data_IF_566405902345
#
_entry.id   IF_566405902345
#
_cell.length_a   1.000
_cell.length_b   1.000
_cell.length_c   1.000
_cell.angle_alpha   90.00
_cell.angle_beta   90.00
_cell.angle_gamma   90.00
#
_symmetry.space_group_name_H-M   'P 1'
#
loop_
_entity.id
_entity.type
_entity.pdbx_description
1 polymer ?
#
# COMPACT_ATOMS: atom_id res chain seq x y z
N UNK A 1 -49.20 15.63 -67.41
CA UNK A 1 -47.62 16.75 -67.17
C UNK A 1 -47.39 15.77 -65.75
N UNK A 2 -46.55 15.23 -65.72
CA UNK A 2 -45.17 14.51 -64.53
C UNK A 2 -44.76 15.64 -63.88
N UNK A 3 -44.70 16.39 -62.89
CA UNK A 3 -43.65 16.64 -61.80
C UNK A 3 -43.36 15.25 -61.53
N UNK A 4 -41.78 15.23 -61.20
CA UNK A 4 -40.81 14.17 -59.70
C UNK A 4 -39.52 14.78 -60.05
N UNK A 5 -38.82 15.80 -59.26
CA UNK A 5 -37.39 15.56 -59.27
C UNK A 5 -36.78 14.17 -58.37
N UNK A 6 -36.21 13.85 -58.07
CA UNK A 6 -35.15 13.31 -57.03
C UNK A 6 -33.96 13.05 -57.18
N UNK A 7 -33.29 14.08 -56.26
CA UNK A 7 -31.73 14.01 -56.18
C UNK A 7 -31.19 13.29 -56.08
N UNK A 8 -29.44 14.03 -56.14
CA UNK A 8 -28.28 12.95 -55.69
C UNK A 8 -28.03 12.59 -54.16
N UNK A 9 -27.66 11.37 -53.79
CA UNK A 9 -27.00 10.99 -53.01
C UNK A 9 -26.13 10.35 -53.56
N UNK A 10 -24.49 11.42 -52.89
CA UNK A 10 -23.14 11.19 -52.46
C UNK A 10 -23.21 9.71 -51.72
N UNK A 11 -22.01 8.83 -52.33
CA UNK A 11 -21.79 7.92 -51.39
C UNK A 11 -19.96 8.32 -50.92
N UNK A 12 -20.31 8.74 -49.60
CA UNK A 12 -19.01 9.09 -48.99
C UNK A 12 -18.85 7.53 -48.06
N UNK A 13 -18.25 7.03 -48.62
CA UNK A 13 -17.55 5.60 -47.53
C UNK A 13 -17.24 6.07 -46.75
N UNK A 14 -16.95 6.53 -45.56
CA UNK A 14 -16.39 6.30 -44.68
C UNK A 14 -16.04 5.30 -43.93
N UNK A 15 -14.43 5.09 -44.21
CA UNK A 15 -13.91 4.04 -43.55
C UNK A 15 -13.61 4.18 -41.99
N UNK A 16 -14.70 3.53 -41.11
CA UNK A 16 -14.32 3.36 -39.76
C UNK A 16 -13.59 2.35 -40.09
N UNK A 17 -12.39 2.83 -39.35
CA UNK A 17 -11.34 2.02 -39.14
C UNK A 17 -11.74 1.58 -37.42
N UNK A 18 -11.97 0.60 -37.24
CA UNK A 18 -12.13 0.16 -35.78
C UNK A 18 -11.06 0.45 -34.52
N UNK A 19 -11.35 1.68 -34.13
CA UNK A 19 -10.63 1.49 -32.73
C UNK A 19 -10.82 0.37 -31.96
N UNK A 20 -9.61 -0.67 -32.36
CA UNK A 20 -9.35 -1.81 -31.39
C UNK A 20 -9.64 -1.25 -29.52
N UNK A 21 -10.47 -1.12 -29.19
CA UNK A 21 -10.61 -1.40 -28.22
C UNK A 21 -9.38 -2.13 -27.26
N UNK A 22 -8.42 -1.42 -26.85
CA UNK A 22 -7.21 -2.23 -25.87
C UNK A 22 -7.95 -3.27 -24.68
N UNK A 23 -8.15 -4.40 -24.62
CA UNK A 23 -8.77 -5.44 -23.88
C UNK A 23 -7.78 -5.52 -22.56
N UNK A 24 -7.93 -4.78 -21.91
CA UNK A 24 -7.10 -4.27 -20.51
C UNK A 24 -7.20 -5.94 -19.88
N UNK A 25 -6.05 -5.74 -19.10
CA UNK A 25 -6.12 -7.70 -18.40
C UNK A 25 -7.12 -7.36 -17.22
N UNK A 26 -7.75 -8.15 -16.64
CA UNK A 26 -8.59 -8.14 -15.80
C UNK A 26 -7.48 -7.36 -14.05
N UNK A 27 -6.60 -7.40 -13.93
CA UNK A 27 -6.03 -6.81 -12.73
C UNK A 27 -5.56 -5.50 -13.14
N UNK A 28 -5.05 -4.57 -14.95
CA UNK A 28 -5.88 -3.40 -14.46
C UNK A 28 -7.20 -3.10 -14.81
N UNK A 29 -8.23 -3.66 -15.11
CA UNK A 29 -9.28 -3.26 -14.70
C UNK A 29 -9.68 -3.19 -12.84
N UNK A 30 -9.06 -4.10 -12.23
CA UNK A 30 -9.08 -3.84 -10.72
C UNK A 30 -8.25 -2.65 -10.46
N UNK A 31 -7.47 -2.37 -11.36
CA UNK A 31 -6.65 -0.69 -10.63
C UNK A 31 -7.25 0.06 -10.90
N UNK A 32 -7.84 0.12 -12.44
CA UNK A 32 -8.39 1.25 -12.59
C UNK A 32 -9.73 1.81 -11.63
N UNK A 33 -10.50 0.95 -11.56
CA UNK A 33 -11.51 0.51 -10.35
C UNK A 33 -10.98 1.11 -8.93
N UNK A 34 -9.77 0.71 -8.59
CA UNK A 34 -9.61 1.24 -7.26
C UNK A 34 -8.79 2.91 -7.42
N UNK A 35 -8.49 2.96 -8.54
CA UNK A 35 -7.64 4.49 -8.70
C UNK A 35 -9.08 5.42 -8.51
N UNK A 36 -10.43 4.90 -9.28
CA UNK A 36 -11.28 5.69 -9.41
C UNK A 36 -12.35 5.62 -7.76
N UNK A 37 -12.19 4.24 -7.32
CA UNK A 37 -13.09 4.71 -5.68
C UNK A 37 -12.15 5.90 -4.72
N UNK A 38 -10.12 5.52 -4.98
CA UNK A 38 -9.63 6.80 -4.02
C UNK A 38 -10.15 8.31 -4.96
N UNK A 39 -10.06 8.48 -5.82
CA UNK A 39 -10.63 9.33 -6.17
C UNK A 39 -11.70 10.10 -5.73
N UNK A 40 -13.04 8.96 -5.46
CA UNK A 40 -14.30 9.70 -4.52
C UNK A 40 -13.91 9.98 -3.40
N UNK A 41 -12.90 9.16 -2.52
CA UNK A 41 -12.88 9.93 -1.18
C UNK A 41 -12.53 11.31 -0.87
N UNK A 42 -11.43 11.56 -2.22
CA UNK A 42 -11.14 12.90 -1.90
C UNK A 42 -11.94 14.05 -2.21
N UNK A 43 -13.17 13.57 -2.87
CA UNK A 43 -14.93 14.30 -3.47
C UNK A 43 -15.26 14.13 -2.14
N UNK A 44 -15.59 14.17 -0.90
CA UNK A 44 -15.92 14.00 0.39
C UNK A 44 -17.24 13.25 0.28
N UNK A 45 -17.01 11.76 -0.95
CA UNK A 45 -17.91 10.72 -0.83
C UNK A 45 -17.22 9.66 -0.49
N UNK A 46 -16.48 10.16 0.87
CA UNK A 46 -16.08 8.47 1.81
C UNK A 46 -16.95 7.11 2.32
N UNK A 47 -18.19 7.60 2.41
CA UNK A 47 -18.92 6.07 2.58
C UNK A 47 -18.65 5.18 0.91
N UNK A 48 -18.84 6.26 0.17
CA UNK A 48 -18.92 5.27 -1.21
C UNK A 48 -18.21 4.38 -1.52
N UNK A 49 -16.72 5.62 -1.59
CA UNK A 49 -15.66 5.33 -2.08
C UNK A 49 -14.74 4.13 -0.98
N UNK A 50 -15.49 4.07 0.57
CA UNK A 50 -15.15 2.52 1.33
C UNK A 50 -15.90 1.56 0.98
N UNK A 51 -17.50 1.80 0.60
CA UNK A 51 -18.22 0.42 0.12
C UNK A 51 -17.68 -0.04 -1.25
N UNK A 52 -17.02 0.96 -2.28
CA UNK A 52 -16.14 0.93 -3.54
C UNK A 52 -14.85 0.24 -3.18
N UNK A 53 -14.52 0.47 -2.36
CA UNK A 53 -12.59 -0.25 -2.41
C UNK A 53 -13.07 -1.77 -1.89
N UNK A 54 -14.15 -2.00 -0.93
CA UNK A 54 -14.49 -2.85 -0.16
C UNK A 54 -14.85 -3.95 -0.76
N UNK A 55 -15.83 -4.00 -1.63
CA UNK A 55 -16.31 -5.04 -2.69
C UNK A 55 -15.50 -5.29 -3.99
N UNK A 56 -14.62 -3.75 -4.17
CA UNK A 56 -13.21 -4.43 -5.09
C UNK A 56 -12.38 -5.48 -4.51
N UNK A 57 -11.67 -5.12 -3.38
CA UNK A 57 -10.78 -6.35 -2.72
C UNK A 57 -11.72 -7.50 -2.92
N UNK A 58 -12.94 -7.33 -2.31
CA UNK A 58 -13.50 -9.19 -2.10
C UNK A 58 -13.45 -9.19 -3.76
N UNK A 59 -13.87 -8.91 -4.71
CA UNK A 59 -13.94 -9.38 -6.54
C UNK A 59 -12.90 -10.00 -6.71
N UNK A 60 -11.45 -9.36 -6.17
CA UNK A 60 -10.00 -9.56 -6.51
C UNK A 60 -9.30 -10.74 -6.07
N UNK A 61 -9.69 -10.79 -4.59
CA UNK A 61 -9.41 -12.09 -3.63
C UNK A 61 -10.23 -13.41 -4.37
N UNK A 62 -11.55 -12.76 -4.76
CA UNK A 62 -12.12 -13.98 -5.94
C UNK A 62 -11.76 -14.57 -6.90
N UNK A 63 -10.90 -13.49 -8.09
CA UNK A 63 -10.35 -13.80 -9.03
C UNK A 63 -9.37 -14.21 -8.42
N UNK A 64 -7.69 -14.38 -7.66
CA UNK A 64 -7.29 -15.26 -7.47
C UNK A 64 -7.38 -16.41 -7.46
N UNK A 65 -8.34 -16.75 -6.20
CA UNK A 65 -8.94 -18.19 -6.33
C UNK A 65 -8.82 -19.09 -7.09
N UNK A 66 -9.20 -17.75 -8.62
CA UNK A 66 -9.89 -18.62 -9.76
C UNK A 66 -8.39 -18.83 -10.85
N UNK A 67 -7.22 -17.99 -10.28
CA UNK A 67 -6.28 -17.59 -11.63
C UNK A 67 -5.47 -18.95 -11.75
N UNK A 68 -5.35 -19.97 -12.88
CA UNK A 68 -4.73 -21.30 -13.72
C UNK A 68 -3.86 -20.71 -13.46
N UNK A 69 -2.50 -20.49 -12.16
CA UNK A 69 -1.09 -19.98 -12.08
C UNK A 69 -0.46 -19.21 -13.34
N UNK A 70 -1.21 -18.47 -13.16
CA UNK A 70 -0.43 -16.86 -13.84
C UNK A 70 0.17 -16.15 -12.79
N UNK A 71 0.96 -16.13 -12.33
CA UNK A 71 2.05 -15.47 -11.38
C UNK A 71 2.03 -13.81 -11.11
N UNK A 72 1.83 -13.49 -12.32
CA UNK A 72 2.10 -12.09 -12.60
C UNK A 72 0.50 -11.13 -12.58
N UNK A 73 0.05 -11.87 -13.31
CA UNK A 73 -1.68 -11.62 -12.67
C UNK A 73 -2.19 -11.64 -11.64
N UNK A 74 -1.88 -12.71 -10.67
CA UNK A 74 -1.89 -13.26 -9.43
C UNK A 74 -1.33 -12.21 -8.10
N UNK A 75 0.25 -11.55 -9.13
CA UNK A 75 0.66 -10.79 -7.90
C UNK A 75 0.05 -9.42 -8.30
N UNK A 76 -0.25 -8.97 -9.31
CA UNK A 76 -0.81 -8.18 -9.99
C UNK A 76 -2.10 -7.94 -9.11
N UNK A 77 -3.39 -9.08 -9.26
CA UNK A 77 -4.63 -8.76 -8.25
C UNK A 77 -4.35 -8.51 -6.93
N UNK A 78 -3.15 -9.42 -6.43
CA UNK A 78 -3.20 -9.19 -4.67
C UNK A 78 -2.64 -7.88 -4.46
N UNK A 79 -1.94 -7.08 -5.41
CA UNK A 79 -1.27 -5.54 -5.29
C UNK A 79 -2.77 -4.87 -5.31
N UNK A 80 -4.20 -4.87 -6.39
CA UNK A 80 -4.90 -4.02 -6.26
C UNK A 80 -5.74 -4.63 -4.95
N UNK A 81 -5.86 -5.58 -4.60
CA UNK A 81 -6.59 -6.24 -3.35
C UNK A 81 -5.87 -5.47 -1.92
N UNK A 82 -5.05 -5.75 -1.69
CA UNK A 82 -4.10 -4.78 -0.62
C UNK A 82 -4.24 -3.55 -0.57
N UNK A 83 -4.46 -3.03 -2.09
CA UNK A 83 -4.18 -0.76 -1.84
C UNK A 83 -5.89 -1.05 -1.87
N UNK A 84 -6.74 -1.67 -2.43
CA UNK A 84 -8.51 -1.43 -1.80
C UNK A 84 -8.66 -1.80 -0.50
N UNK A 85 -7.97 -2.62 0.53
CA UNK A 85 -8.14 -2.69 1.71
C UNK A 85 -7.37 -1.49 2.71
N UNK A 86 -6.46 -1.09 1.65
CA UNK A 86 -5.34 0.24 2.66
C UNK A 86 -6.33 1.28 2.56
N UNK A 87 -6.68 1.37 1.55
CA UNK A 87 -7.36 3.15 1.09
C UNK A 87 -8.67 3.05 1.87
N UNK A 88 -9.41 1.62 1.78
CA UNK A 88 -10.66 1.45 2.80
C UNK A 88 -10.45 1.87 4.33
N UNK A 89 -8.89 1.75 4.89
CA UNK A 89 -8.46 1.71 6.10
C UNK A 89 -8.89 2.96 6.75
N UNK A 90 -7.96 4.01 5.52
CA UNK A 90 -7.53 5.57 4.94
C UNK A 90 -8.83 6.28 5.51
N UNK A 91 -10.05 6.00 4.49
CA UNK A 91 -11.45 6.58 4.55
C UNK A 91 -12.05 6.28 5.51
N UNK A 92 -11.78 5.02 6.45
CA UNK A 92 -12.38 4.92 7.65
C UNK A 92 -12.18 5.65 9.03
N UNK A 93 -11.02 6.29 9.09
CA UNK A 93 -10.79 6.92 9.20
C UNK A 93 -10.99 7.57 11.42
N UNK A 94 -11.56 5.94 12.14
CA UNK A 94 -12.48 5.95 13.20
C UNK A 94 -11.26 6.78 14.56
N UNK A 95 -12.40 7.80 15.01
CA UNK A 95 -11.78 8.45 16.41
C UNK A 95 -11.10 7.85 17.22
N UNK A 96 -10.27 7.98 17.76
CA UNK A 96 -9.61 7.66 18.81
C UNK A 96 -9.96 7.23 19.87
N UNK A 97 -11.33 7.11 20.30
CA UNK A 97 -12.07 6.37 21.81
C UNK A 97 -12.81 5.16 21.22
N UNK A 98 -12.99 5.19 19.37
CA UNK A 98 -14.05 4.29 18.88
C UNK A 98 -13.12 3.18 18.72
N UNK A 99 -13.44 2.13 19.78
CA UNK A 99 -12.46 0.85 19.84
C UNK A 99 -13.01 -0.22 18.71
N UNK A 100 -14.28 -0.09 18.44
CA UNK A 100 -15.18 -0.43 17.24
C UNK A 100 -14.24 -0.28 15.89
N UNK A 101 -14.44 0.47 15.60
CA UNK A 101 -13.90 1.44 14.14
C UNK A 101 -12.47 0.55 14.03
N UNK A 102 -11.85 1.15 15.51
CA UNK A 102 -10.31 0.87 15.60
C UNK A 102 -9.93 -0.62 14.74
N UNK A 103 -10.64 -1.92 15.56
CA UNK A 103 -10.94 -3.19 15.22
C UNK A 103 -10.64 -3.75 13.68
N UNK A 104 -11.94 -2.78 13.25
CA UNK A 104 -12.45 -2.77 12.13
C UNK A 104 -10.99 -2.33 11.14
N UNK A 105 -10.77 -1.12 11.22
CA UNK A 105 -9.32 -0.51 10.64
C UNK A 105 -8.04 -1.97 10.63
N UNK A 106 -7.55 -2.40 12.40
CA UNK A 106 -6.72 -3.44 12.03
C UNK A 106 -7.32 -4.50 11.13
N UNK A 107 -8.26 -5.32 11.23
CA UNK A 107 -8.79 -6.14 10.12
C UNK A 107 -8.36 -5.76 8.54
N UNK A 108 -8.89 -4.45 8.51
CA UNK A 108 -8.61 -4.00 6.82
C UNK A 108 -7.00 -4.14 6.79
N UNK A 109 -6.40 -3.10 7.46
CA UNK A 109 -5.12 -2.89 7.26
C UNK A 109 -4.32 -4.34 6.98
N UNK A 110 -4.49 -5.80 8.37
CA UNK A 110 -4.15 -6.87 8.02
C UNK A 110 -4.35 -7.80 6.95
N UNK A 111 -5.65 -7.55 6.46
CA UNK A 111 -5.62 -8.12 4.96
C UNK A 111 -5.12 -7.49 3.76
N UNK A 112 -4.64 -5.91 3.81
CA UNK A 112 -3.59 -5.57 3.10
C UNK A 112 -2.80 -6.09 3.00
N UNK A 113 -1.56 -6.28 4.48
CA UNK A 113 -1.03 -6.56 4.73
C UNK A 113 -0.03 -7.87 4.02
N UNK A 114 -1.18 -8.71 4.29
CA UNK A 114 -1.33 -10.27 3.87
C UNK A 114 -0.76 -10.44 2.34
N UNK A 115 -2.38 -9.49 1.60
CA UNK A 115 -1.80 -9.26 0.43
C UNK A 115 -0.65 -8.69 -0.70
N UNK A 116 -0.29 -7.65 0.14
CA UNK A 116 1.41 -7.07 -0.12
C UNK A 116 2.26 -7.93 -0.07
N UNK A 117 2.40 -8.97 1.04
CA UNK A 117 3.41 -9.60 1.26
C UNK A 117 3.49 -10.88 0.60
N UNK A 118 1.97 -11.01 0.35
CA UNK A 118 2.20 -12.46 -0.98
C UNK A 118 2.90 -12.11 -2.53
N UNK A 119 2.20 -10.89 -2.79
CA UNK A 119 2.31 -9.79 -3.98
C UNK A 119 3.95 -9.90 -4.11
N UNK A 120 4.54 -9.58 -3.17
CA UNK A 120 5.88 -9.26 -2.72
C UNK A 120 6.54 -10.76 -2.95
N UNK A 121 6.59 -11.66 -2.44
CA UNK A 121 6.78 -12.97 -3.02
C UNK A 121 6.64 -13.31 -4.10
N UNK A 122 5.67 -13.22 -4.86
CA UNK A 122 5.74 -13.81 -6.18
C UNK A 122 5.97 -13.00 -7.11
N UNK A 123 6.66 -11.29 -6.97
CA UNK A 123 7.26 -10.74 -7.98
C UNK A 123 8.05 -9.68 -6.91
N UNK A 124 9.09 -9.94 -6.67
CA UNK A 124 9.74 -9.02 -5.48
C UNK A 124 10.49 -8.35 -6.45
N UNK A 125 10.96 -8.51 -7.72
CA UNK A 125 11.70 -7.68 -8.42
C UNK A 125 11.08 -6.36 -8.90
N UNK A 126 9.47 -6.87 -9.31
CA UNK A 126 8.30 -5.92 -9.99
C UNK A 126 7.38 -5.14 -9.42
N UNK A 127 7.97 -5.32 -7.66
CA UNK A 127 6.71 -4.57 -6.97
C UNK A 127 7.22 -3.16 -6.71
N UNK A 128 5.68 -2.76 -6.86
CA UNK A 128 5.82 -1.26 -7.00
C UNK A 128 4.90 -0.18 -5.54
N UNK A 129 4.30 -1.54 -4.97
CA UNK A 129 3.45 -0.80 -3.79
C UNK A 129 3.99 -0.35 -2.54
N UNK A 130 5.49 -0.32 -2.77
CA UNK A 130 6.39 0.46 -1.23
C UNK A 130 5.71 1.26 -0.88
N UNK A 131 5.10 1.75 -1.00
CA UNK A 131 4.22 3.54 -0.27
C UNK A 131 3.06 2.81 0.52
N UNK A 132 2.06 1.96 -0.15
CA UNK A 132 1.03 1.34 0.34
C UNK A 132 1.85 0.44 1.89
N UNK A 133 2.95 -0.68 0.69
CA UNK A 133 3.34 -1.60 2.13
C UNK A 133 3.67 -0.91 3.25
N UNK A 134 4.35 0.04 3.44
CA UNK A 134 5.13 1.09 4.72
C UNK A 134 3.94 1.71 5.35
N UNK A 135 2.71 2.44 4.72
CA UNK A 135 1.70 3.13 5.05
C UNK A 135 1.37 1.57 5.87
N UNK A 136 1.25 0.88 5.59
CA UNK A 136 0.45 -0.70 6.18
C UNK A 136 1.21 -0.94 7.49
N UNK A 137 2.18 -1.39 7.06
CA UNK A 137 3.24 -2.01 8.17
C UNK A 137 3.33 -0.78 9.51
N UNK A 138 3.36 0.26 9.23
CA UNK A 138 3.65 1.46 10.10
C UNK A 138 2.30 1.49 10.91
N UNK A 139 0.89 1.95 10.03
CA UNK A 139 -0.17 1.62 11.35
C UNK A 139 -0.44 0.82 11.89
N UNK A 140 -0.36 -1.00 11.64
CA UNK A 140 -0.31 -1.84 12.55
C UNK A 140 0.78 -1.68 13.32
N UNK A 141 1.96 -1.35 13.10
CA UNK A 141 2.52 -1.14 14.41
C UNK A 141 2.13 -0.06 15.20
N UNK A 142 1.50 1.31 15.27
CA UNK A 142 0.88 1.73 15.84
C UNK A 142 -0.40 1.33 16.76
N UNK A 143 -0.95 0.93 15.84
CA UNK A 143 -2.29 0.17 16.44
C UNK A 143 -2.11 -0.93 17.64
N UNK A 144 -0.74 -1.73 16.92
CA UNK A 144 -0.17 -3.19 17.60
C UNK A 144 0.26 -2.95 19.18
N UNK A 145 0.91 -1.58 19.40
CA UNK A 145 1.17 -0.72 20.89
C UNK A 145 0.32 -0.22 21.59
N UNK A 146 -0.59 0.06 20.79
CA UNK A 146 -1.47 0.93 21.67
C UNK A 146 -2.70 -0.17 22.18
N UNK A 147 -3.10 -1.08 21.13
CA UNK A 147 -4.16 -2.07 21.72
C UNK A 147 -3.62 -3.36 22.33
N UNK A 148 -2.08 -2.95 22.21
CA UNK A 148 -1.38 -4.30 22.74
C UNK A 148 -2.08 -6.01 21.94
N UNK A 149 -2.03 -6.11 20.67
CA UNK A 149 -2.02 -6.99 19.81
C UNK A 149 -0.90 -7.57 20.26
N UNK A 150 -1.07 -9.11 19.75
CA UNK A 150 -0.28 -10.29 19.89
C UNK A 150 0.52 -10.40 18.62
N UNK A 151 0.19 -9.55 17.47
CA UNK A 151 0.53 -9.69 16.19
C UNK A 151 2.45 -8.78 16.39
N UNK A 152 1.87 -7.66 16.90
CA UNK A 152 2.67 -6.31 17.27
C UNK A 152 4.30 -6.90 16.91
N UNK A 153 4.75 -7.79 17.02
CA UNK A 153 6.47 -8.00 16.76
C UNK A 153 6.29 -8.32 15.46
N UNK A 154 5.26 -8.88 14.54
CA UNK A 154 5.40 -9.25 13.43
C UNK A 154 5.64 -8.20 12.46
N UNK A 155 4.40 -7.23 12.66
CA UNK A 155 3.96 -5.78 12.47
C UNK A 155 5.19 -4.95 12.72
N UNK A 156 6.17 -5.26 13.54
CA UNK A 156 7.08 -4.41 13.15
C UNK A 156 8.61 -4.99 12.05
N UNK A 157 8.18 -6.40 12.21
CA UNK A 157 9.31 -6.71 11.04
C UNK A 157 9.00 -6.80 9.96
N UNK A 158 7.95 -6.23 9.45
CA UNK A 158 6.93 -6.23 8.00
C UNK A 158 7.06 -4.31 7.76
N UNK A 159 7.53 -3.49 9.06
CA UNK A 159 7.55 -2.06 9.08
C UNK A 159 9.21 -2.37 8.75
N UNK A 160 9.79 -3.13 9.19
CA UNK A 160 11.43 -2.90 9.01
C UNK A 160 11.76 -3.42 7.52
N UNK A 161 10.91 -4.51 6.65
CA UNK A 161 11.03 -4.69 5.49
C UNK A 161 10.26 -3.21 4.64
N UNK A 162 9.04 -3.03 4.63
CA UNK A 162 8.76 -1.64 3.70
C UNK A 162 9.10 -0.71 3.73
N UNK A 163 9.97 -0.15 5.02
CA UNK A 163 11.01 0.90 5.16
C UNK A 163 12.53 0.54 4.05
N UNK A 164 13.01 -0.66 4.36
CA UNK A 164 14.17 -0.81 3.52
C UNK A 164 13.49 -1.28 2.08
N UNK A 165 12.91 -1.29 1.54
CA UNK A 165 12.18 -1.38 0.00
C UNK A 165 12.06 0.18 -0.32
N UNK A 166 11.54 1.07 0.59
CA UNK A 166 11.00 2.65 0.06
C UNK A 166 12.51 3.06 0.46
N UNK A 167 13.35 2.63 1.15
CA UNK A 167 15.24 3.61 0.94
C UNK A 167 15.50 2.92 -0.16
N UNK A 168 15.73 1.36 -0.90
CA UNK A 168 16.13 1.30 -2.02
C UNK A 168 15.79 1.90 -2.85
N UNK A 169 14.79 2.55 -3.42
CA UNK A 169 14.04 3.12 -3.95
C UNK A 169 14.75 4.39 -4.12
N UNK A 170 14.68 4.98 -3.33
CA UNK A 170 15.58 6.70 -2.56
C UNK A 170 16.73 6.59 -1.69
N UNK A 171 17.81 5.69 -2.35
CA UNK A 171 18.61 5.59 -1.60
C UNK A 171 19.90 6.67 -0.87
N UNK A 172 19.52 7.94 -2.05
CA UNK A 172 20.11 9.16 -1.44
C UNK A 172 19.44 9.91 -0.22
N UNK A 173 17.94 9.39 -0.16
CA UNK A 173 17.21 10.38 0.56
C UNK A 173 17.15 10.34 1.67
N UNK A 174 17.59 10.93 2.89
CA UNK A 174 17.93 11.17 4.42
C UNK A 174 16.42 10.44 5.22
N UNK A 175 15.41 11.12 4.12
CA UNK A 175 13.97 11.00 5.19
C UNK A 175 14.01 9.35 5.48
N UNK A 176 14.12 8.87 4.27
CA UNK A 176 14.28 7.63 4.24
C UNK A 176 15.13 6.45 5.28
N UNK A 177 16.23 6.89 4.70
CA UNK A 177 17.11 6.61 5.37
C UNK A 177 16.52 6.37 7.00
N UNK A 178 16.39 7.71 7.29
CA UNK A 178 15.92 8.01 8.95
C UNK A 178 14.66 7.19 9.20
N UNK A 179 13.93 6.93 8.60
CA UNK A 179 12.45 5.83 8.86
C UNK A 179 12.91 4.73 8.50
N UNK A 180 13.96 4.02 8.22
CA UNK A 180 14.87 2.35 8.01
C UNK A 180 15.35 2.51 10.12
N UNK A 181 16.36 3.67 9.86
CA UNK A 181 16.50 3.62 11.58
C UNK A 181 15.97 3.37 12.41
N UNK A 182 14.53 4.19 12.49
CA UNK A 182 13.88 4.25 13.46
C UNK A 182 13.15 3.05 13.55
N UNK A 183 12.26 2.26 12.53
CA UNK A 183 12.05 0.83 12.40
C UNK A 183 12.85 -0.46 12.91
N UNK A 184 14.38 0.12 13.08
CA UNK A 184 15.49 -0.88 13.18
C UNK A 184 15.28 -0.70 15.02
N UNK A 185 15.68 0.42 15.67
CA UNK A 185 15.80 0.69 16.87
C UNK A 185 13.91 0.11 17.45
N UNK A 186 13.25 0.62 16.66
CA UNK A 186 11.91 -0.11 17.84
C UNK A 186 11.95 -1.87 17.14
N UNK A 187 12.40 -2.80 16.27
CA UNK A 187 12.26 -4.12 16.37
C UNK A 187 13.25 -4.97 17.00
N UNK A 188 14.59 -3.97 17.21
CA UNK A 188 15.80 -4.69 17.64
C UNK A 188 15.51 -4.19 19.17
N UNK A 189 14.86 -3.31 19.81
CA UNK A 189 14.28 -3.17 20.69
C UNK A 189 13.72 -4.42 21.42
N UNK A 190 12.55 -4.70 20.58
CA UNK A 190 11.65 -5.22 20.57
C UNK A 190 11.91 -6.55 20.96
N UNK A 191 12.99 -7.15 20.45
CA UNK A 191 13.17 -8.63 19.59
C UNK A 191 14.39 -8.51 20.90
N UNK A 192 15.17 -7.64 21.01
CA UNK A 192 16.42 -8.24 21.86
C UNK A 192 17.63 -8.07 20.93
N UNK A 193 17.34 -7.74 19.63
CA UNK A 193 18.19 -8.49 18.36
C UNK A 193 19.35 -7.35 18.40
N UNK A 194 20.68 -7.19 18.77
CA UNK A 194 21.75 -6.42 18.66
C UNK A 194 22.42 -6.16 17.66
N UNK A 195 21.96 -7.06 16.03
CA UNK A 195 22.60 -6.81 14.87
C UNK A 195 21.59 -5.50 13.97
N UNK A 196 20.38 -5.62 14.44
CA UNK A 196 19.52 -4.37 13.88
C UNK A 196 19.91 -3.05 14.63
N UNK A 197 20.38 -3.31 15.94
CA UNK A 197 20.50 -2.18 16.54
C UNK A 197 21.76 -1.64 16.13
N UNK A 198 22.72 -2.41 15.62
CA UNK A 198 24.22 -2.15 15.30
C UNK A 198 23.66 -1.59 13.90
N UNK A 199 22.89 -1.94 12.58
CA UNK A 199 22.20 -1.75 12.32
C UNK A 199 21.98 0.06 11.84
N UNK A 200 21.01 0.49 12.95
CA UNK A 200 20.55 1.44 13.02
C UNK A 200 21.31 2.34 13.02
N UNK A 201 22.51 2.23 14.19
CA UNK A 201 23.12 3.21 14.44
C UNK A 201 24.19 3.55 13.20
N UNK A 202 25.05 2.21 12.37
CA UNK A 202 25.54 2.52 11.25
C UNK A 202 25.07 3.28 9.99
N UNK A 203 23.21 3.46 9.97
CA UNK A 203 22.88 3.90 9.51
C UNK A 203 23.09 5.35 9.68
N UNK A 204 22.21 5.87 10.72
CA UNK A 204 22.62 7.15 11.76
C UNK A 204 24.17 8.03 11.26
N UNK A 205 25.00 7.24 11.69
CA UNK A 205 26.60 7.45 11.59
C UNK A 205 26.99 8.05 10.22
N UNK A 206 26.48 7.47 9.57
CA UNK A 206 26.79 7.65 7.90
C UNK A 206 25.83 8.36 7.51
N UNK A 207 24.79 9.49 8.01
CA UNK A 207 24.23 10.64 7.52
C UNK A 207 24.83 11.94 8.35
N UNK A 208 25.13 13.02 7.39
CA UNK A 208 25.47 14.57 8.04
C UNK A 208 24.30 14.47 9.16
N UNK A 209 25.66 15.35 9.99
CA UNK A 209 24.44 15.86 11.48
C UNK A 209 23.14 16.58 11.69
N UNK A 210 23.29 17.32 10.46
CA UNK A 210 21.84 17.83 10.38
C UNK A 210 20.50 17.07 9.25
N UNK A 211 21.11 16.63 9.01
CA UNK A 211 19.76 14.91 8.08
C UNK A 211 19.49 14.12 9.13
N UNK A 212 20.46 13.78 10.28
CA UNK A 212 19.82 12.93 11.56
C UNK A 212 18.15 13.49 11.86
N UNK A 213 16.93 12.67 11.58
CA UNK A 213 15.64 13.42 11.96
C UNK A 213 15.76 13.46 13.49
N UNK A 214 14.94 13.75 14.35
CA UNK A 214 14.69 13.60 15.62
C UNK A 214 14.01 12.97 16.16
N UNK A 215 13.23 12.03 15.61
CA UNK A 215 12.36 10.78 15.81
C UNK A 215 13.91 9.28 15.73
N UNK A 216 14.45 9.20 14.70
CA UNK A 216 15.97 8.56 14.72
C UNK A 216 16.73 8.89 16.65
N UNK A 217 16.94 9.86 16.35
CA UNK A 217 18.00 10.55 17.24
C UNK A 217 17.28 9.77 19.05
N UNK A 218 16.07 10.11 19.04
CA UNK A 218 14.93 10.06 19.93
C UNK A 218 15.33 8.89 20.38
N UNK A 219 15.31 7.80 19.25
CA UNK A 219 15.22 6.52 19.95
C UNK A 219 16.58 5.67 19.97
N UNK A 220 17.36 6.44 19.27
CA UNK A 220 18.58 6.15 19.40
C UNK A 220 19.14 6.13 20.69
N UNK A 221 18.93 7.41 21.43
CA UNK A 221 18.88 8.06 23.08
C UNK A 221 18.30 7.02 24.14
N UNK A 222 17.33 6.37 24.02
CA UNK A 222 16.50 5.76 24.62
C UNK A 222 17.09 4.37 24.55
N UNK A 223 17.49 3.35 23.62
CA UNK A 223 18.26 2.61 23.87
C UNK A 223 19.18 2.69 24.54
N UNK A 224 20.08 3.52 23.82
CA UNK A 224 21.67 3.71 25.14
C UNK A 224 21.18 4.33 26.65
N UNK A 225 20.35 4.78 26.83
CA UNK A 225 19.85 4.31 27.99
C UNK A 225 19.32 3.41 28.96
N UNK A 226 18.81 2.64 27.97
CA UNK A 226 18.35 1.10 28.35
C UNK A 226 17.06 1.55 29.01
N UNK A 227 16.32 2.29 27.95
CA UNK A 227 14.73 2.44 27.59
C UNK A 227 14.08 2.01 26.25
N UNK A 228 12.51 1.81 26.44
CA UNK A 228 11.70 1.68 25.18
C UNK A 228 11.60 2.80 24.67
N UNK A 229 11.96 2.42 23.04
CA UNK A 229 12.27 3.48 22.00
C UNK A 229 10.79 3.90 21.02
N UNK A 230 10.10 3.21 21.40
CA UNK A 230 8.56 3.67 21.18
C UNK A 230 8.04 4.67 21.67
#
# INVERSE_FOLDING_TARGET
MRLTSLSLVSALALLAAPLAAQDLSQAEQFDERVSAAISLGFDDQVEQANRDLLTIAAEADAAIAAIGGDKREAAALLRSAGNAYYYAAQNHDPEWNDEAGQALEVEWLSKSLDRLERALALEPENFTNSYEYRGVAGQLWQHGERLKDARWQQWSAARVAANRMRMAEYPEDYFEQNMVAEALYDHGWLTSDKALLAEADALLAAMPEDERGYGALRKQRAVEAGEEPY
#
